data_IF_534626832363
#
_entry.id   IF_534626832363
#
_cell.length_a   1.000
_cell.length_b   1.000
_cell.length_c   1.000
_cell.angle_alpha   90.00
_cell.angle_beta   90.00
_cell.angle_gamma   90.00
#
_symmetry.space_group_name_H-M   'P 1'
#
loop_
_entity.id
_entity.type
_entity.pdbx_description
1 polymer ?
#
# COMPACT_ATOMS: atom_id res chain seq x y z
N UNK A 1 15.64 -14.36 9.08
CA UNK A 1 16.01 -12.84 8.35
C UNK A 1 15.90 -11.96 9.62
N UNK A 2 16.82 -10.94 10.07
CA UNK A 2 16.21 -10.02 11.26
C UNK A 2 15.76 -8.98 10.36
N UNK A 3 14.69 -8.97 11.62
CA UNK A 3 13.27 -7.98 11.36
C UNK A 3 14.35 -6.64 11.00
N UNK A 4 15.33 -5.87 11.48
CA UNK A 4 15.33 -4.65 10.72
C UNK A 4 15.70 -4.81 9.22
N UNK A 5 16.58 -5.78 8.74
CA UNK A 5 16.94 -6.22 7.42
C UNK A 5 15.25 -6.51 6.76
N UNK A 6 14.43 -7.31 7.20
CA UNK A 6 12.90 -7.25 6.89
C UNK A 6 12.59 -5.93 6.44
N UNK A 7 12.11 -4.77 7.53
CA UNK A 7 11.75 -3.59 7.21
C UNK A 7 12.36 -2.77 6.19
N UNK A 8 13.72 -3.02 5.96
CA UNK A 8 14.26 -2.33 4.71
C UNK A 8 13.99 -2.77 3.63
N UNK A 9 13.51 -4.55 3.49
CA UNK A 9 13.40 -4.88 2.22
C UNK A 9 11.61 -4.28 2.25
N UNK A 10 10.65 -4.74 3.05
CA UNK A 10 9.26 -3.89 3.03
C UNK A 10 9.07 -2.65 2.52
N UNK A 11 10.10 -1.58 3.16
CA UNK A 11 9.71 -0.05 2.50
C UNK A 11 10.72 0.21 1.05
N UNK A 12 11.61 -0.62 0.66
CA UNK A 12 12.38 -0.77 -0.25
C UNK A 12 11.54 -1.40 -1.79
N UNK A 13 10.97 -2.54 -0.93
CA UNK A 13 9.90 -2.60 -2.18
C UNK A 13 8.77 -1.84 -2.59
N UNK A 14 8.18 -0.88 -1.74
CA UNK A 14 7.62 -0.54 -1.75
C UNK A 14 7.48 1.18 -2.93
N UNK A 15 9.11 1.43 -1.95
CA UNK A 15 9.64 2.42 -2.93
C UNK A 15 9.58 2.10 -4.34
N UNK A 16 10.31 1.17 -4.93
CA UNK A 16 9.80 0.64 -6.33
C UNK A 16 8.87 0.42 -6.76
N UNK A 17 7.55 -0.14 -6.35
CA UNK A 17 6.11 -0.06 -6.71
C UNK A 17 5.50 1.42 -6.90
N UNK A 18 5.75 2.41 -5.86
CA UNK A 18 5.28 3.82 -6.27
C UNK A 18 5.93 4.82 -7.11
N UNK A 19 7.41 4.02 -8.01
CA UNK A 19 8.04 5.12 -8.65
C UNK A 19 7.64 4.06 -9.57
N UNK A 20 7.12 2.95 -9.92
CA UNK A 20 6.12 2.04 -10.79
C UNK A 20 5.11 2.80 -11.02
N UNK A 21 4.39 3.11 -10.38
CA UNK A 21 2.94 3.85 -10.66
C UNK A 21 2.66 5.62 -10.79
N UNK A 22 3.71 6.15 -10.14
CA UNK A 22 3.87 7.79 -10.65
C UNK A 22 4.33 7.93 -12.15
N UNK A 23 4.49 6.92 -12.47
CA UNK A 23 4.97 6.57 -14.31
C UNK A 23 4.05 6.17 -15.25
N UNK A 24 2.77 5.76 -14.10
CA UNK A 24 1.66 5.44 -14.98
C UNK A 24 0.49 6.29 -15.23
N UNK A 25 0.02 7.06 -16.28
CA UNK A 25 -0.91 7.78 -16.36
C UNK A 25 -2.11 7.00 -16.19
N UNK A 26 -2.59 6.32 -16.89
CA UNK A 26 -3.74 4.88 -16.57
C UNK A 26 -4.06 4.84 -15.20
N UNK A 27 -3.09 4.78 -14.26
CA UNK A 27 -3.04 3.94 -12.84
C UNK A 27 -4.05 5.57 -12.53
N UNK A 28 -3.75 6.88 -13.03
CA UNK A 28 -4.18 8.51 -12.55
C UNK A 28 -5.48 7.65 -12.16
N UNK A 29 -6.38 7.15 -13.30
CA UNK A 29 -8.01 7.21 -13.15
C UNK A 29 -8.89 5.98 -12.48
N UNK A 30 -7.66 5.26 -11.48
CA UNK A 30 -7.98 3.96 -10.66
C UNK A 30 -7.61 5.18 -8.61
N UNK A 31 -7.57 6.18 -9.14
CA UNK A 31 -7.12 6.97 -7.40
C UNK A 31 -8.51 7.19 -7.36
N UNK A 32 -8.89 6.82 -6.02
CA UNK A 32 -10.49 7.09 -5.65
C UNK A 32 -10.50 8.77 -4.78
N UNK A 33 -11.48 8.96 -4.25
CA UNK A 33 -11.69 10.22 -3.75
C UNK A 33 -11.08 10.12 -2.46
N UNK A 34 -10.62 9.15 -1.69
CA UNK A 34 -10.26 8.84 -0.63
C UNK A 34 -8.64 8.58 -0.81
N UNK A 35 -8.07 8.87 -2.13
CA UNK A 35 -7.25 8.34 -2.28
C UNK A 35 -6.39 6.77 -2.22
N UNK A 36 -5.40 6.44 -2.72
CA UNK A 36 -4.98 4.98 -3.07
C UNK A 36 -4.03 4.89 -1.91
N UNK A 37 -3.66 3.71 -1.39
CA UNK A 37 -2.75 3.70 -0.45
C UNK A 37 -2.41 2.10 -0.96
N UNK A 38 -0.82 2.08 -0.92
CA UNK A 38 -0.13 0.29 -1.06
C UNK A 38 0.26 0.25 0.16
N UNK A 39 -0.11 -0.89 0.82
CA UNK A 39 0.59 -1.41 2.37
C UNK A 39 1.45 -2.50 2.00
N UNK A 40 2.46 -2.67 3.43
CA UNK A 40 3.25 -4.23 2.90
C UNK A 40 3.64 -4.46 4.60
N UNK A 41 2.98 -5.78 4.94
CA UNK A 41 3.16 -5.87 6.08
C UNK A 41 4.35 -7.04 6.34
N UNK A 42 5.21 -6.47 7.60
CA UNK A 42 5.99 -7.65 7.99
C UNK A 42 5.35 -9.29 7.88
N UNK A 43 6.34 -10.08 7.84
CA UNK A 43 6.00 -11.46 8.69
C UNK A 43 5.45 -11.66 9.99
N UNK A 44 4.36 -12.47 10.19
CA UNK A 44 3.71 -12.51 10.99
C UNK A 44 3.16 -11.17 11.93
N UNK A 45 2.83 -10.39 11.10
CA UNK A 45 2.30 -9.03 11.92
C UNK A 45 1.51 -9.03 12.56
N UNK A 46 1.55 -7.96 13.87
CA UNK A 46 0.17 -8.68 14.74
C UNK A 46 -0.80 -7.45 15.34
N UNK A 47 0.07 -6.13 14.83
CA UNK A 47 -0.48 -4.64 14.67
C UNK A 47 -0.22 -3.91 13.70
N UNK A 48 -1.04 -2.78 13.63
CA UNK A 48 -0.63 -1.53 12.61
C UNK A 48 1.03 -1.13 12.32
N UNK A 49 1.38 -1.27 13.77
CA UNK A 49 3.32 -1.01 13.54
C UNK A 49 4.06 -1.65 12.97
N UNK A 50 3.32 -3.01 12.67
CA UNK A 50 4.28 -3.57 11.94
C UNK A 50 3.49 -3.89 9.97
N UNK A 51 2.99 -2.51 9.97
CA UNK A 51 2.72 -2.75 8.56
C UNK A 51 3.03 -1.30 7.98
N UNK A 52 3.86 -1.21 6.73
CA UNK A 52 3.96 -0.10 6.39
C UNK A 52 3.23 0.40 5.25
N UNK A 53 3.00 1.88 5.04
CA UNK A 53 2.78 2.18 3.94
C UNK A 53 2.77 3.63 4.05
N UNK A 54 2.10 4.21 2.67
CA UNK A 54 2.09 6.01 2.37
C UNK A 54 1.50 6.64 3.38
N UNK A 55 2.15 7.29 4.18
CA UNK A 55 1.21 8.86 4.87
C UNK A 55 0.82 9.91 4.22
N UNK A 56 -0.26 9.86 4.25
CA UNK A 56 -1.36 11.32 2.98
C UNK A 56 -1.51 10.35 1.58
N UNK A 57 -1.31 9.00 1.35
CA UNK A 57 -1.76 8.37 0.21
C UNK A 57 -0.88 8.54 -1.04
N UNK A 58 -1.37 7.74 -2.21
CA UNK A 58 -1.00 8.21 -3.16
C UNK A 58 -2.18 8.94 -3.81
N UNK A 59 -1.99 10.33 -4.42
CA UNK A 59 -3.14 10.95 -5.17
C UNK A 59 -2.72 11.45 -6.40
N UNK A 60 -3.32 11.92 -7.36
CA UNK A 60 -2.95 12.43 -8.83
C UNK A 60 -3.20 13.62 -9.08
N UNK A 61 -1.45 13.99 -9.20
CA UNK A 61 -0.55 15.36 -9.96
C UNK A 61 -0.38 15.12 -11.04
N UNK A 62 -1.11 16.40 -11.91
CA UNK A 62 -0.73 16.71 -13.15
C UNK A 62 -0.99 15.79 -14.16
N UNK A 63 -2.15 14.66 -13.35
CA UNK A 63 -2.38 13.62 -14.44
C UNK A 63 -1.94 11.92 -14.07
N UNK A 64 -0.46 12.20 -13.30
CA UNK A 64 -0.05 11.08 -12.60
C UNK A 64 -0.10 10.51 -11.59
N UNK A 65 -0.25 9.37 -11.01
CA UNK A 65 -0.34 9.02 -9.33
C UNK A 65 1.38 9.89 -8.74
N UNK A 66 0.57 10.49 -7.26
CA UNK A 66 1.95 11.14 -6.91
C UNK A 66 1.76 10.66 -4.98
N UNK A 67 2.84 9.84 -4.38
CA UNK A 67 3.07 10.24 -3.59
C UNK A 67 2.68 11.14 -2.33
N UNK A 68 1.86 11.30 -1.36
CA UNK A 68 1.71 12.75 -0.87
C UNK A 68 2.46 12.63 0.52
N UNK A 69 3.06 11.64 0.91
CA UNK A 69 3.87 11.66 1.88
C UNK A 69 5.11 10.68 2.20
N UNK A 70 6.12 10.51 3.45
CA UNK A 70 6.56 9.29 3.64
C UNK A 70 6.15 8.31 3.98
N UNK A 71 7.41 7.05 3.18
CA UNK A 71 6.84 5.77 4.03
C UNK A 71 7.01 5.45 5.42
N UNK A 72 6.28 4.85 6.06
CA UNK A 72 6.69 4.36 7.37
C UNK A 72 5.39 3.25 7.71
N UNK A 73 5.95 3.07 9.01
CA UNK A 73 5.17 1.65 9.58
C UNK A 73 4.08 2.39 10.61
N UNK A 74 3.11 2.40 10.27
CA UNK A 74 1.72 2.25 11.33
C UNK A 74 0.94 3.34 10.62
N UNK A 75 1.03 3.49 9.67
CA UNK A 75 0.21 4.92 8.56
C UNK A 75 -1.32 4.62 8.81
N UNK A 76 -1.66 3.38 8.31
CA UNK A 76 -3.09 3.21 7.64
C UNK A 76 -4.47 2.37 8.78
N UNK A 77 -4.82 2.70 9.82
CA UNK A 77 -5.64 1.60 10.46
C UNK A 77 -6.35 0.96 9.87
N UNK A 78 -7.36 1.43 8.75
CA UNK A 78 -7.92 0.52 7.60
C UNK A 78 -7.32 -0.79 6.97
N UNK A 79 -6.50 -0.08 6.19
CA UNK A 79 -5.67 -1.41 5.34
C UNK A 79 -4.42 -2.19 6.02
N UNK A 80 -4.47 -1.60 7.13
CA UNK A 80 -3.71 -2.33 8.12
C UNK A 80 -4.20 -3.60 8.80
N UNK A 81 -5.13 -3.19 9.10
CA UNK A 81 -5.97 -4.58 9.77
C UNK A 81 -6.62 -4.97 8.54
N UNK A 82 -7.22 -4.75 7.32
CA UNK A 82 -7.70 -5.71 6.20
C UNK A 82 -5.92 -6.96 6.10
N UNK A 83 -5.12 -5.86 5.89
CA UNK A 83 -4.08 -7.17 5.24
C UNK A 83 -3.58 -8.21 6.39
N UNK A 84 -3.85 -7.67 7.75
CA UNK A 84 -3.64 -8.65 8.86
C UNK A 84 -4.77 -9.37 8.60
N UNK A 85 -6.13 -9.04 8.86
CA UNK A 85 -6.52 -10.25 8.48
C UNK A 85 -6.99 -11.54 7.23
N UNK A 86 -6.52 -10.43 6.31
CA UNK A 86 -5.70 -11.46 5.08
C UNK A 86 -4.70 -12.40 5.67
N UNK A 87 -4.09 -12.41 6.04
CA UNK A 87 -3.01 -12.75 6.28
C UNK A 87 -3.21 -13.85 7.58
N UNK A 88 -3.70 -14.16 8.16
CA UNK A 88 -4.68 -15.23 8.87
C UNK A 88 -4.86 -16.26 8.00
N UNK A 89 -5.36 -15.97 6.97
CA UNK A 89 -6.00 -17.16 5.74
C UNK A 89 -5.01 -17.32 5.07
N UNK A 90 -4.06 -16.39 4.64
CA UNK A 90 -3.08 -16.71 3.94
C UNK A 90 -1.67 -15.82 4.14
N UNK A 91 -0.75 -16.49 5.15
CA UNK A 91 0.10 -15.49 5.65
C UNK A 91 1.13 -15.12 4.66
N UNK A 92 1.18 -15.66 2.77
CA UNK A 92 2.06 -15.16 2.08
C UNK A 92 1.65 -13.62 1.59
N UNK A 93 0.36 -13.80 1.65
CA UNK A 93 -0.47 -12.27 0.98
C UNK A 93 -0.44 -11.34 1.92
N UNK A 94 0.59 -10.39 1.75
CA UNK A 94 1.43 -9.82 2.60
C UNK A 94 1.07 -8.16 2.22
N UNK A 95 0.87 -7.64 1.10
CA UNK A 95 0.48 -6.77 0.39
C UNK A 95 -0.87 -6.59 -0.17
N UNK A 96 -1.15 -4.96 -0.10
CA UNK A 96 -2.49 -4.86 -0.71
C UNK A 96 -2.22 -3.19 -1.18
N UNK A 97 -3.55 -2.98 -2.30
CA UNK A 97 -3.46 -1.55 -2.39
C UNK A 97 -5.06 -1.66 -3.21
N UNK A 98 -5.75 0.07 -2.93
CA UNK A 98 -6.76 -0.12 -2.87
C UNK A 98 -7.14 0.90 -3.99
N UNK A 99 -7.85 0.88 -5.14
CA UNK A 99 -8.39 1.56 -6.04
C UNK A 99 -10.19 1.52 -6.16
N UNK A 100 -10.39 2.70 -7.24
CA UNK A 100 -11.54 2.83 -7.16
C UNK A 100 -12.59 1.41 -7.59
N UNK A 101 -13.72 1.13 -7.23
CA UNK A 101 -14.84 0.39 -7.29
C UNK A 101 -15.47 1.04 -8.59
N UNK A 102 -15.86 0.10 -9.68
CA UNK A 102 -16.91 0.97 -10.36
C UNK A 102 -17.16 -0.96 -11.27
N UNK A 103 -18.89 -0.88 -11.14
CA UNK A 103 -19.57 -2.03 -12.25
C UNK A 103 -19.03 -2.77 -13.28
N UNK A 104 -18.14 -1.97 -13.89
CA UNK A 104 -17.21 -2.64 -15.18
C UNK A 104 -16.49 -3.30 -14.37
N UNK A 105 -15.35 -3.04 -13.53
CA UNK A 105 -14.60 -3.73 -13.21
C UNK A 105 -15.03 -4.90 -11.84
N UNK A 106 -16.21 -4.31 -11.18
CA UNK A 106 -16.51 -5.67 -10.47
C UNK A 106 -17.48 -7.15 -10.94
N UNK A 107 -17.26 -7.25 -11.99
CA UNK A 107 -17.46 -8.17 -12.60
C UNK A 107 -16.71 -9.57 -13.09
#
# INVERSE_FOLDING_TARGET
MKRSNEKDLVLGNIVRAIRMLEKSHSFAYLIPEVRTNLVYALLNAKSKEDVAGIDGRITVVNGFPKASGFLKFGTSSHMARFIIEIMKVNPEMRVGINFIYNDEFGK
#
